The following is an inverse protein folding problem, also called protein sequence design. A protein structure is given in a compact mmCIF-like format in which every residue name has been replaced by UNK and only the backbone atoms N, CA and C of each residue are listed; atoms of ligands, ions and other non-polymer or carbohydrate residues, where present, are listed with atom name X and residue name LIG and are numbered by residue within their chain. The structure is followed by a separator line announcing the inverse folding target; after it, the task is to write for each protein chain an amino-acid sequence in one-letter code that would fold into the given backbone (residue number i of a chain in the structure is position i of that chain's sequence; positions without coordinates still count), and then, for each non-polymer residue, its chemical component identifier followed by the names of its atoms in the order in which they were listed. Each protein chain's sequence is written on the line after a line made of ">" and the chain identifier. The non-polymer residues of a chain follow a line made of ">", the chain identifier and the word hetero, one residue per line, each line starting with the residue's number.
data_IF_885416581225
#
_entry.id   IF_885416581225
#
_cell.length_a   1.000
_cell.length_b   1.000
_cell.length_c   1.000
_cell.angle_alpha   90.00
_cell.angle_beta   90.00
_cell.angle_gamma   90.00
#
_symmetry.space_group_name_H-M   'P 1'
#
loop_
_entity.id
_entity.type
_entity.pdbx_description
1 polymer ?
#
# COMPACT_ATOMS: atom_id res chain seq x y z
N UNK A 1 -35.01 10.51 -15.87
CA UNK A 1 -35.87 9.25 -16.96
C UNK A 1 -36.79 8.39 -15.66
N UNK A 2 -37.76 8.18 -14.91
CA UNK A 2 -37.92 6.85 -14.08
C UNK A 2 -38.97 8.23 -12.46
N UNK A 3 -39.63 7.14 -12.44
CA UNK A 3 -41.08 7.97 -11.71
C UNK A 3 -40.00 8.01 -10.11
N UNK A 4 -40.30 9.35 -9.61
CA UNK A 4 -39.16 10.18 -8.63
C UNK A 4 -37.66 10.47 -8.74
N UNK A 5 -37.31 10.50 -10.18
CA UNK A 5 -35.74 10.58 -10.90
C UNK A 5 -35.15 12.28 -10.24
N UNK A 6 -34.63 12.72 -10.05
CA UNK A 6 -34.21 13.88 -9.47
C UNK A 6 -32.75 14.30 -10.26
N UNK A 7 -32.63 14.87 -11.64
CA UNK A 7 -31.89 15.56 -12.14
C UNK A 7 -31.55 16.74 -12.05
N UNK A 8 -31.80 17.49 -11.06
CA UNK A 8 -31.72 18.91 -10.95
C UNK A 8 -30.43 19.69 -10.97
N UNK A 9 -30.04 20.87 -10.95
CA UNK A 9 -28.92 21.47 -11.34
C UNK A 9 -27.82 20.42 -12.31
N UNK A 10 -28.20 20.91 -13.50
CA UNK A 10 -27.04 20.25 -14.35
C UNK A 10 -27.01 18.95 -13.95
N UNK A 11 -27.66 17.72 -13.29
CA UNK A 11 -27.85 16.71 -13.21
C UNK A 11 -28.35 15.44 -14.22
N UNK A 12 -27.58 14.26 -14.23
CA UNK A 12 -28.16 13.03 -14.57
C UNK A 12 -29.20 12.28 -13.66
N UNK A 13 -30.45 11.41 -13.39
CA UNK A 13 -30.73 10.55 -13.64
C UNK A 13 -31.77 9.63 -14.09
N UNK A 14 -31.40 8.40 -13.88
CA UNK A 14 -32.21 7.45 -14.98
C UNK A 14 -32.25 6.70 -14.07
N UNK A 15 -33.64 5.86 -13.36
CA UNK A 15 -34.08 4.71 -12.96
C UNK A 15 -35.01 5.47 -12.16
N UNK A 16 -35.76 4.76 -11.35
CA UNK A 16 -37.11 4.83 -9.97
C UNK A 16 -36.30 5.43 -9.10
N UNK A 17 -36.63 6.51 -8.14
CA UNK A 17 -36.10 7.48 -6.99
C UNK A 17 -34.15 7.13 -7.32
N UNK A 18 -33.64 7.63 -8.86
CA UNK A 18 -32.18 8.19 -8.56
C UNK A 18 -32.46 9.59 -8.45
N UNK A 19 -31.29 10.00 -7.46
CA UNK A 19 -30.97 10.84 -7.51
C UNK A 19 -29.57 11.74 -8.06
N UNK A 20 -29.31 12.22 -8.46
CA UNK A 20 -27.96 12.70 -9.65
C UNK A 20 -28.02 14.47 -9.21
N UNK A 21 -29.02 15.00 -8.62
CA UNK A 21 -28.96 16.70 -8.55
C UNK A 21 -27.85 17.13 -8.02
N UNK A 22 -27.32 18.35 -8.64
CA UNK A 22 -26.19 19.64 -8.19
C UNK A 22 -25.12 18.28 -9.04
N UNK A 23 -25.02 18.90 -10.41
CA UNK A 23 -23.85 18.31 -11.22
C UNK A 23 -23.45 17.05 -11.32
N UNK A 24 -24.34 15.55 -10.81
CA UNK A 24 -24.47 15.06 -10.11
C UNK A 24 -25.18 13.70 -11.50
N UNK A 25 -24.02 12.42 -11.49
CA UNK A 25 -24.61 11.73 -12.45
C UNK A 25 -25.08 10.11 -11.64
N UNK A 26 -26.56 9.65 -11.60
CA UNK A 26 -27.04 8.48 -11.09
C UNK A 26 -28.02 7.56 -12.05
N UNK A 27 -27.48 6.36 -12.27
CA UNK A 27 -28.56 5.70 -13.19
C UNK A 27 -28.28 4.46 -12.35
N UNK A 28 -29.80 3.84 -12.14
CA UNK A 28 -29.74 2.74 -11.13
C UNK A 28 -31.55 3.17 -10.48
N UNK A 29 -32.06 1.84 -9.99
CA UNK A 29 -32.99 1.96 -9.28
C UNK A 29 -32.57 2.54 -7.99
N UNK A 30 -32.90 3.50 -7.59
CA UNK A 30 -32.34 4.10 -5.92
C UNK A 30 -31.04 4.90 -5.85
N UNK A 31 -30.43 4.53 -6.76
CA UNK A 31 -28.90 5.39 -7.25
C UNK A 31 -28.57 6.92 -6.91
N UNK A 32 -27.67 7.09 -6.23
CA UNK A 32 -27.53 8.63 -5.53
C UNK A 32 -25.89 8.69 -5.92
N UNK A 33 -26.01 9.60 -6.80
CA UNK A 33 -24.93 10.72 -7.17
C UNK A 33 -24.76 11.86 -7.41
N UNK A 34 -25.54 12.18 -6.42
CA UNK A 34 -26.37 13.84 -5.99
C UNK A 34 -24.64 14.66 -5.44
N UNK A 35 -24.49 16.07 -5.74
CA UNK A 35 -23.37 16.52 -5.59
C UNK A 35 -22.20 16.46 -5.67
N UNK A 36 -21.77 16.82 -7.15
CA UNK A 36 -20.75 16.66 -7.67
C UNK A 36 -20.44 14.80 -7.76
N UNK A 37 -21.44 13.96 -7.31
CA UNK A 37 -20.86 12.97 -7.31
C UNK A 37 -21.32 11.83 -8.80
N UNK A 38 -20.88 10.26 -8.66
CA UNK A 38 -21.40 9.36 -9.37
C UNK A 38 -21.54 8.21 -9.16
N UNK A 39 -23.27 7.54 -9.25
CA UNK A 39 -23.67 6.28 -9.11
C UNK A 39 -24.13 5.34 -10.02
N UNK A 40 -23.77 4.39 -10.75
CA UNK A 40 -24.05 3.58 -10.91
C UNK A 40 -24.46 1.95 -10.63
N UNK A 41 -25.42 1.89 -11.01
CA UNK A 41 -25.74 0.49 -10.19
C UNK A 41 -27.37 0.46 -9.56
N UNK A 42 -28.16 -0.36 -8.80
CA UNK A 42 -28.91 -0.25 -7.75
C UNK A 42 -29.06 0.34 -6.79
N UNK A 43 -29.18 0.90 -5.76
CA UNK A 43 -28.89 1.59 -5.10
C UNK A 43 -27.25 1.31 -4.02
N UNK A 44 -27.26 1.94 -5.58
CA UNK A 44 -25.58 2.49 -5.52
C UNK A 44 -25.73 3.66 -4.54
N UNK A 45 -24.10 4.53 -4.11
CA UNK A 45 -24.40 5.90 -3.33
C UNK A 45 -23.17 6.33 -4.06
N UNK A 46 -22.70 6.89 -4.58
CA UNK A 46 -21.62 8.17 -4.74
C UNK A 46 -21.77 9.16 -4.54
N UNK A 47 -23.04 9.58 -3.59
CA UNK A 47 -22.98 11.49 -3.42
C UNK A 47 -21.65 12.10 -2.81
N UNK A 48 -21.83 13.17 -3.13
CA UNK A 48 -20.89 14.44 -2.33
C UNK A 48 -19.36 14.28 -3.27
N UNK A 49 -18.98 14.61 -4.14
CA UNK A 49 -18.16 14.38 -4.99
C UNK A 49 -17.23 12.97 -4.50
N UNK A 50 -18.50 11.88 -4.39
CA UNK A 50 -17.68 10.59 -4.59
C UNK A 50 -18.13 9.53 -5.75
N UNK A 51 -17.74 8.25 -5.86
CA UNK A 51 -18.13 7.34 -6.72
C UNK A 51 -18.25 6.03 -6.53
N UNK A 52 -19.65 5.47 -6.99
CA UNK A 52 -20.08 3.84 -6.77
C UNK A 52 -20.70 3.59 -7.89
N UNK A 53 -20.11 2.15 -8.38
CA UNK A 53 -20.05 1.37 -9.29
C UNK A 53 -20.05 0.34 -9.04
N UNK A 54 -21.87 -0.45 -9.16
CA UNK A 54 -22.28 -1.59 -8.70
C UNK A 54 -23.73 -1.68 -7.97
N UNK A 55 -24.15 -2.75 -7.22
CA UNK A 55 -25.16 -2.96 -6.68
C UNK A 55 -24.97 -2.81 -5.14
N UNK A 56 -25.39 -2.16 -4.07
CA UNK A 56 -24.80 -1.37 -2.84
C UNK A 56 -23.29 -1.05 -3.03
N UNK A 57 -22.80 -0.38 -3.68
CA UNK A 57 -21.90 0.03 -3.93
C UNK A 57 -21.50 1.56 -2.99
N UNK A 58 -20.81 1.66 -2.17
CA UNK A 58 -21.15 2.79 -1.04
C UNK A 58 -19.53 3.55 -1.06
N UNK A 59 -19.39 4.49 -2.18
CA UNK A 59 -18.32 5.88 -2.33
C UNK A 59 -18.83 6.98 -2.08
N UNK A 60 -19.57 7.10 -1.03
CA UNK A 60 -20.11 8.60 -0.62
C UNK A 60 -19.11 9.52 0.14
N UNK A 61 -18.94 10.89 -0.01
CA UNK A 61 -18.30 11.71 0.94
C UNK A 61 -16.40 11.52 0.44
N UNK A 62 -16.56 11.98 -0.89
CA UNK A 62 -15.08 11.74 -1.50
C UNK A 62 -14.30 10.56 -1.55
N UNK A 63 -15.35 9.58 -1.30
CA UNK A 63 -15.10 7.97 -1.78
C UNK A 63 -15.32 7.38 -2.81
N UNK A 64 -14.41 6.23 -2.89
CA UNK A 64 -14.37 5.60 -4.58
C UNK A 64 -14.97 3.67 -3.92
N UNK A 65 -16.26 3.32 -4.80
CA UNK A 65 -16.51 2.22 -4.49
C UNK A 65 -17.00 1.10 -5.87
N UNK A 66 -16.09 0.61 -5.98
CA UNK A 66 -16.50 -0.38 -7.42
C UNK A 66 -16.70 -1.53 -7.27
N UNK A 67 -17.45 -2.39 -7.31
CA UNK A 67 -18.15 -4.28 -7.07
C UNK A 67 -19.38 -3.95 -6.16
N UNK A 68 -19.71 -5.26 -6.35
CA UNK A 68 -21.16 -5.75 -5.27
C UNK A 68 -20.90 -5.52 -3.82
N UNK A 69 -21.64 -4.12 -3.29
CA UNK A 69 -21.54 -4.13 -1.70
C UNK A 69 -20.09 -4.08 -1.10
N UNK A 70 -19.41 -3.06 -2.22
CA UNK A 70 -18.10 -2.48 -1.50
C UNK A 70 -18.59 -0.97 -0.99
N UNK A 71 -17.54 -0.66 0.16
CA UNK A 71 -17.66 0.26 0.91
C UNK A 71 -16.59 1.31 0.98
N UNK A 72 -16.30 2.43 0.42
CA UNK A 72 -14.79 3.24 0.41
C UNK A 72 -15.51 4.68 0.81
N UNK A 73 -16.76 5.06 1.96
CA UNK A 73 -17.20 6.06 2.49
C UNK A 73 -15.85 6.51 2.98
N UNK A 74 -15.75 8.08 2.81
CA UNK A 74 -14.81 8.96 3.72
C UNK A 74 -13.76 8.82 3.38
N UNK A 75 -13.48 9.83 2.18
CA UNK A 75 -12.18 9.46 1.39
C UNK A 75 -11.44 8.34 1.40
N UNK A 76 -12.24 6.95 1.08
CA UNK A 76 -11.70 5.30 1.08
C UNK A 76 -11.72 5.05 -0.32
N UNK A 77 -11.42 3.67 -0.47
CA UNK A 77 -11.51 3.08 -1.27
C UNK A 77 -11.45 1.86 -1.53
N UNK A 78 -12.71 1.74 -2.16
CA UNK A 78 -13.02 -0.19 -2.04
C UNK A 78 -13.30 -0.95 -3.56
N UNK A 79 -12.39 -1.63 -3.96
CA UNK A 79 -12.36 -2.04 -5.74
C UNK A 79 -12.45 -3.54 -5.19
N UNK A 80 -13.61 -4.32 -5.53
CA UNK A 80 -13.97 -5.62 -5.31
C UNK A 80 -15.57 -6.05 -5.17
N UNK A 81 -15.59 -6.94 -4.97
CA UNK A 81 -16.87 -7.92 -4.17
C UNK A 81 -17.07 -7.30 -2.94
N UNK A 82 -17.29 -6.63 -2.30
CA UNK A 82 -17.40 -6.71 -0.61
C UNK A 82 -15.76 -6.61 0.06
N UNK A 83 -15.45 -5.74 -0.67
CA UNK A 83 -14.10 -4.79 -0.35
C UNK A 83 -14.39 -3.50 0.81
N UNK A 84 -13.77 -3.67 1.70
CA UNK A 84 -14.35 -2.79 2.61
C UNK A 84 -12.96 -1.68 3.34
N UNK A 85 -12.80 -0.43 2.30
CA UNK A 85 -11.52 0.56 2.48
C UNK A 85 -12.83 1.78 2.87
N UNK A 86 -13.11 1.77 3.59
CA UNK A 86 -13.57 3.40 4.72
C UNK A 86 -12.62 3.95 4.97
N UNK A 87 -13.09 5.30 5.35
CA UNK A 87 -12.09 6.38 5.91
C UNK A 87 -10.93 6.49 4.55
N UNK A 88 -9.85 6.68 5.55
CA UNK A 88 -8.24 6.92 4.43
C UNK A 88 -7.87 5.62 3.82
N UNK A 89 -8.60 4.63 4.13
CA UNK A 89 -8.13 3.27 3.93
C UNK A 89 -8.18 3.17 2.49
N UNK A 90 -7.85 1.84 1.70
CA UNK A 90 -7.46 1.34 0.67
C UNK A 90 -7.76 0.22 0.74
N UNK A 91 -9.00 -0.12 -0.03
CA UNK A 91 -9.52 -2.59 -0.04
C UNK A 91 -9.61 -2.88 -1.25
N UNK A 92 -8.59 -3.46 -2.41
CA UNK A 92 -8.64 -4.14 -3.24
C UNK A 92 -8.61 -5.69 -3.58
N UNK A 93 -9.52 -5.74 -3.78
CA UNK A 93 -9.59 -7.63 -3.86
C UNK A 93 -10.95 -7.81 -3.57
N UNK A 94 -11.90 -8.74 -3.80
CA UNK A 94 -13.12 -9.70 -3.26
C UNK A 94 -12.61 -9.63 -1.99
N UNK A 95 -13.40 -9.02 -0.88
CA UNK A 95 -13.38 -9.85 0.40
C UNK A 95 -12.40 -8.93 1.07
N UNK A 96 -11.69 -7.73 0.70
CA UNK A 96 -10.63 -7.37 0.96
C UNK A 96 -10.90 -6.34 2.04
N UNK A 97 -10.69 -5.99 3.41
CA UNK A 97 -11.02 -5.37 4.62
C UNK A 97 -9.62 -4.33 5.16
N UNK A 98 -9.78 -3.43 4.90
CA UNK A 98 -8.81 -2.27 5.54
C UNK A 98 -9.86 -1.47 6.10
N UNK A 99 -10.77 -1.58 6.33
CA UNK A 99 -11.83 -0.50 7.22
C UNK A 99 -11.19 -0.88 8.96
N UNK A 100 -12.01 0.25 9.36
CA UNK A 100 -11.99 0.19 11.33
C UNK A 100 -10.51 0.57 12.02
N UNK A 101 -9.77 1.21 11.05
CA UNK A 101 -8.87 1.97 11.62
C UNK A 101 -8.45 3.42 10.05
N UNK A 102 -7.06 3.81 10.37
CA UNK A 102 -6.34 4.66 9.41
C UNK A 102 -5.41 4.24 8.83
N UNK A 103 -5.11 4.72 7.10
CA UNK A 103 -3.73 5.13 6.44
C UNK A 103 -3.62 3.34 6.09
N UNK A 104 -4.48 2.24 6.34
CA UNK A 104 -4.28 0.70 5.98
C UNK A 104 -4.96 0.60 4.63
N UNK A 105 -3.77 0.00 3.83
CA UNK A 105 -3.88 -0.75 2.89
C UNK A 105 -4.20 -2.41 2.50
N UNK A 106 -5.27 -3.12 2.21
CA UNK A 106 -5.60 -4.16 2.08
C UNK A 106 -5.51 -4.76 0.64
N UNK A 107 -5.05 -5.83 -0.15
CA UNK A 107 -4.87 -5.89 -1.65
C UNK A 107 -4.51 -7.35 -1.70
N UNK A 108 -5.54 -7.55 -1.95
CA UNK A 108 -5.44 -9.41 -2.60
C UNK A 108 -7.35 -10.04 -2.00
N UNK A 109 -7.73 -11.21 -2.50
CA UNK A 109 -8.78 -11.87 -2.18
C UNK A 109 -8.83 -12.15 -0.78
N UNK A 110 -9.49 -12.16 0.52
CA UNK A 110 -9.98 -12.25 1.19
C UNK A 110 -8.39 -11.70 2.47
N UNK A 111 -8.20 -9.99 2.04
CA UNK A 111 -7.05 -9.94 3.07
C UNK A 111 -7.17 -9.32 3.42
N UNK A 112 -7.34 -9.56 5.44
CA UNK A 112 -7.79 -8.25 6.15
C UNK A 112 -6.86 -7.68 6.72
N UNK A 113 -6.86 -6.59 6.64
CA UNK A 113 -5.30 -5.07 6.89
C UNK A 113 -5.78 -4.96 8.56
N UNK A 114 -5.44 -5.29 9.91
CA UNK A 114 -5.87 -4.68 11.21
C UNK A 114 -4.92 -3.70 11.51
N UNK A 115 -3.87 -3.64 11.10
CA UNK A 115 -3.14 -2.49 11.46
C UNK A 115 -2.82 -1.55 10.95
N UNK A 116 -2.58 -0.35 11.99
CA UNK A 116 -2.40 1.86 11.47
C UNK A 116 -1.56 1.54 10.36
N UNK A 117 -1.39 2.25 9.27
CA UNK A 117 -0.40 2.68 8.46
C UNK A 117 0.88 1.86 7.57
N UNK A 118 0.00 0.58 7.50
CA UNK A 118 0.79 -0.08 6.98
C UNK A 118 -0.39 -0.81 5.44
N UNK A 119 0.81 -1.90 5.00
CA UNK A 119 -0.21 -2.51 3.59
C UNK A 119 0.30 -3.89 3.63
N UNK A 120 -1.05 -4.54 3.63
CA UNK A 120 -1.19 -5.92 3.62
C UNK A 120 -1.64 -6.51 2.28
N UNK A 121 -0.36 -7.38 1.59
CA UNK A 121 -0.44 -7.80 0.10
C UNK A 121 -0.32 -8.73 0.14
N UNK A 122 -1.48 -9.83 -0.48
CA UNK A 122 -1.39 -11.39 -0.26
C UNK A 122 -0.76 -11.84 -1.60
N UNK A 123 0.13 -12.34 -1.79
CA UNK A 123 0.89 -13.27 -2.73
C UNK A 123 2.88 -12.91 -2.74
N UNK A 124 3.12 -13.41 -3.75
CA UNK A 124 4.24 -12.98 -4.01
C UNK A 124 4.74 -11.81 -4.21
N UNK A 125 5.15 -10.66 -3.91
CA UNK A 125 5.78 -9.32 -4.27
C UNK A 125 7.15 -9.09 -5.37
N UNK A 126 6.24 -8.94 -6.50
CA UNK A 126 6.87 -8.66 -7.76
C UNK A 126 7.29 -7.11 -8.41
N UNK A 127 8.98 -6.98 -7.72
CA UNK A 127 8.64 -5.16 -8.14
C UNK A 127 9.53 -5.33 -9.75
N UNK A 128 9.15 -4.80 -10.42
CA UNK A 128 9.87 -4.45 -12.02
C UNK A 128 10.43 -3.16 -12.39
N UNK A 129 11.08 -2.74 -12.95
CA UNK A 129 11.08 -1.38 -13.17
C UNK A 129 11.92 -0.57 -12.90
N UNK A 130 12.11 -0.32 -11.28
CA UNK A 130 12.80 0.25 -10.34
C UNK A 130 13.86 0.81 -10.97
N UNK A 131 13.63 2.52 -11.01
CA UNK A 131 15.00 3.40 -11.54
C UNK A 131 15.82 3.32 -10.88
N UNK A 132 16.05 2.29 -9.99
CA UNK A 132 17.31 2.46 -9.01
C UNK A 132 17.32 1.18 -8.42
N UNK A 133 18.23 -0.28 -8.49
CA UNK A 133 18.72 -1.21 -8.01
C UNK A 133 18.28 -1.74 -6.28
N UNK A 134 17.16 -0.81 -6.12
CA UNK A 134 17.16 -0.71 -4.26
C UNK A 134 16.04 -0.57 -3.73
N UNK A 135 15.28 -1.31 -2.99
CA UNK A 135 14.22 -0.78 -2.50
C UNK A 135 13.99 -0.11 -1.66
N UNK A 136 13.79 1.60 -2.39
CA UNK A 136 13.66 2.73 -1.25
C UNK A 136 12.83 2.66 0.20
N UNK A 137 13.49 2.81 1.10
CA UNK A 137 12.38 2.91 2.10
C UNK A 137 13.20 3.70 3.44
N UNK A 138 12.10 4.35 3.88
CA UNK A 138 12.44 5.39 4.90
C UNK A 138 11.45 5.31 6.02
N UNK A 139 11.79 5.02 7.36
CA UNK A 139 10.65 5.33 8.58
C UNK A 139 9.46 6.53 8.96
N UNK A 140 10.00 7.78 8.01
CA UNK A 140 9.43 8.90 7.83
C UNK A 140 8.81 9.54 6.76
N UNK A 141 7.68 9.72 6.71
CA UNK A 141 6.86 9.79 5.86
C UNK A 141 7.25 11.62 4.83
N UNK A 142 7.55 11.75 3.96
CA UNK A 142 7.23 12.93 3.14
C UNK A 142 8.89 13.74 3.32
N UNK A 143 10.02 13.08 4.00
CA UNK A 143 11.40 14.14 4.39
C UNK A 143 12.45 13.08 4.88
N UNK A 144 13.56 13.40 4.82
CA UNK A 144 14.83 12.75 5.25
C UNK A 144 15.19 12.46 3.73
N UNK A 145 16.46 11.40 3.96
CA UNK A 145 17.40 10.83 2.93
C UNK A 145 16.21 8.96 2.89
N UNK A 146 16.64 8.25 2.27
CA UNK A 146 16.45 7.41 1.24
C UNK A 146 17.56 6.21 2.23
N UNK A 147 16.47 5.20 2.42
CA UNK A 147 17.61 4.03 3.33
C UNK A 147 18.04 2.76 2.29
N UNK A 148 19.36 2.32 2.34
CA UNK A 148 19.59 0.94 1.31
C UNK A 148 19.67 0.00 2.09
N UNK A 149 18.86 -1.38 1.93
CA UNK A 149 19.16 -2.67 1.93
C UNK A 149 20.56 -2.91 2.99
N UNK A 150 20.74 -2.12 4.54
CA UNK A 150 21.78 -2.32 5.39
C UNK A 150 20.97 -2.45 6.77
N UNK A 151 21.79 -3.21 7.30
CA UNK A 151 22.31 -3.72 8.79
C UNK A 151 23.24 -3.18 9.76
N UNK A 152 23.22 -2.92 10.91
CA UNK A 152 24.07 -2.03 11.16
C UNK A 152 24.19 -3.17 12.74
N UNK A 153 25.56 -3.62 13.12
CA UNK A 153 25.48 -3.70 14.65
C UNK A 153 26.97 -3.46 15.81
N UNK A 154 27.08 -3.63 16.71
CA UNK A 154 28.01 -2.93 17.22
C UNK A 154 29.24 -3.69 17.14
N UNK A 155 30.41 -2.77 17.13
CA UNK A 155 32.12 -3.51 17.05
C UNK A 155 32.05 -4.44 17.59
N UNK A 156 32.56 -5.44 17.28
CA UNK A 156 32.85 -6.54 18.41
C UNK A 156 33.99 -6.50 19.78
N UNK A 157 34.82 -5.70 19.29
CA UNK A 157 36.34 -5.63 20.70
C UNK A 157 35.91 -4.17 20.76
N UNK A 158 34.97 -2.95 20.44
CA UNK A 158 34.87 -1.85 20.96
C UNK A 158 33.49 -1.25 21.06
N UNK A 159 32.50 -1.78 21.47
CA UNK A 159 30.75 -1.90 21.82
C UNK A 159 30.83 -0.19 21.84
N UNK A 160 31.61 0.02 23.14
CA UNK A 160 30.92 1.18 23.65
C UNK A 160 31.37 2.44 22.93
N UNK A 161 31.79 2.71 21.69
CA UNK A 161 32.38 3.34 20.75
C UNK A 161 32.61 3.38 18.97
N UNK A 162 32.31 2.35 18.78
CA UNK A 162 32.16 1.85 17.33
C UNK A 162 31.28 0.78 16.96
N UNK A 163 30.71 0.98 15.49
CA UNK A 163 29.69 -0.13 14.99
C UNK A 163 29.98 -0.44 13.66
N UNK A 164 29.60 -1.35 12.96
CA UNK A 164 29.92 -2.14 12.10
C UNK A 164 28.28 -2.06 11.29
N UNK A 165 28.59 -1.66 9.67
CA UNK A 165 27.30 -1.46 8.94
C UNK A 165 27.42 -2.65 7.94
N UNK A 166 26.92 -3.79 8.24
CA UNK A 166 26.39 -4.60 7.26
C UNK A 166 25.84 -4.27 5.83
N UNK A 167 25.91 -4.56 4.72
CA UNK A 167 24.91 -4.78 3.32
C UNK A 167 24.71 -6.03 3.43
N UNK A 168 23.26 -6.33 2.30
CA UNK A 168 22.88 -7.28 2.31
C UNK A 168 24.12 -7.83 0.65
N UNK A 169 24.31 -9.13 0.94
CA UNK A 169 24.99 -9.67 -0.45
C UNK A 169 23.82 -10.71 -1.09
N UNK A 170 23.41 -10.15 -2.25
CA UNK A 170 22.34 -11.29 -2.97
C UNK A 170 23.26 -12.20 -3.68
N UNK A 171 23.92 -13.20 -3.40
CA UNK A 171 24.56 -13.71 -3.84
C UNK A 171 23.20 -15.16 -3.57
N UNK A 172 23.91 -16.50 -4.47
CA UNK A 172 23.09 -17.55 -4.04
C UNK A 172 23.51 -18.44 -3.27
N UNK A 173 24.28 -18.05 -2.54
CA UNK A 173 24.93 -18.69 -0.94
C UNK A 173 24.99 -17.66 -0.03
N UNK A 174 25.11 -17.57 1.32
CA UNK A 174 25.00 -16.84 2.06
C UNK A 174 26.54 -16.71 2.43
N UNK A 175 27.11 -14.91 2.06
CA UNK A 175 28.46 -14.68 2.38
C UNK A 175 29.18 -14.22 3.51
N UNK A 176 29.79 -14.04 3.90
CA UNK A 176 30.73 -13.05 5.17
C UNK A 176 31.94 -13.01 4.33
N UNK A 177 31.94 -11.11 3.59
CA UNK A 177 33.19 -11.01 3.00
C UNK A 177 33.96 -10.14 3.94
N UNK A 178 35.31 -10.21 3.97
CA UNK A 178 36.32 -9.55 4.25
C UNK A 178 37.37 -9.21 3.36
N UNK A 179 37.61 -7.86 3.07
CA UNK A 179 38.45 -7.26 2.23
C UNK A 179 39.96 -6.90 2.49
N UNK A 180 41.04 -6.87 1.92
CA UNK A 180 42.13 -6.22 1.98
C UNK A 180 43.16 -6.10 1.23
N UNK A 181 44.54 -5.58 1.40
CA UNK A 181 45.62 -5.78 0.43
C UNK A 181 46.47 -6.53 0.70
N UNK A 182 47.29 -7.11 -0.15
CA UNK A 182 48.21 -7.59 0.06
C UNK A 182 49.93 -8.13 -1.14
N UNK A 183 50.56 -7.74 -0.55
CA UNK A 183 52.04 -7.62 -1.34
C UNK A 183 52.54 -9.33 -1.55
N UNK A 184 52.97 -9.72 -2.99
CA UNK A 184 53.73 -11.33 -3.12
C UNK A 184 54.70 -10.50 -2.85
N UNK A 185 55.41 -11.43 -2.11
CA UNK A 185 56.88 -11.60 -1.54
C UNK A 185 57.25 -12.74 -0.98
N UNK A 186 58.34 -13.15 -2.03
CA UNK A 186 58.75 -14.15 -2.13
C UNK A 186 58.05 -15.59 -2.43
N UNK A 187 56.82 -15.26 -3.43
CA UNK A 187 55.99 -16.05 -3.95
C UNK A 187 54.76 -16.18 -2.54
N UNK A 188 54.66 -15.86 -1.41
CA UNK A 188 53.49 -15.71 -0.70
C UNK A 188 53.10 -14.28 -0.70
N UNK A 189 51.50 -13.94 -0.46
CA UNK A 189 50.52 -12.96 0.08
C UNK A 189 49.52 -13.07 1.15
N UNK A 190 49.51 -11.70 2.25
CA UNK A 190 49.34 -12.70 3.08
C UNK A 190 48.20 -11.53 3.78
N UNK A 191 47.30 -11.41 3.55
CA UNK A 191 45.69 -10.41 3.60
C UNK A 191 45.34 -10.38 5.17
N UNK A 192 45.59 -9.18 6.19
CA UNK A 192 45.16 -9.41 7.82
C UNK A 192 43.47 -9.38 7.05
N UNK A 193 43.39 -9.75 8.01
CA UNK A 193 41.83 -9.75 8.36
C UNK A 193 41.30 -8.51 9.43
N UNK A 194 40.34 -7.96 9.94
CA UNK A 194 39.81 -7.30 10.60
C UNK A 194 40.31 -8.02 11.80
N UNK A 195 40.71 -6.69 13.24
CA UNK A 195 41.02 -7.70 14.72
C UNK A 195 39.93 -8.21 15.13
N UNK A 196 38.53 -7.66 14.97
CA UNK A 196 37.37 -7.62 15.23
C UNK A 196 36.87 -9.16 14.54
N UNK A 197 37.35 -10.27 13.52
CA UNK A 197 37.00 -11.12 12.32
C UNK A 197 36.52 -12.15 13.86
N UNK A 198 37.44 -12.59 14.62
CA UNK A 198 37.37 -13.52 15.52
C UNK A 198 36.28 -13.92 16.18
N UNK A 199 36.31 -12.36 16.68
CA UNK A 199 34.59 -12.20 17.77
C UNK A 199 33.79 -11.97 16.81
N UNK A 200 33.66 -11.79 15.49
CA UNK A 200 32.38 -11.89 14.71
C UNK A 200 31.32 -13.24 14.39
N UNK A 201 32.92 -13.94 14.11
CA UNK A 201 32.88 -15.13 13.50
C UNK A 201 32.68 -16.49 14.42
N UNK A 202 32.19 -16.00 15.83
CA UNK A 202 32.71 -17.09 16.79
C UNK A 202 31.63 -18.75 16.11
N UNK A 203 32.07 -19.77 16.47
CA UNK A 203 31.72 -21.11 15.93
C UNK A 203 30.55 -21.45 17.12
N UNK A 204 29.64 -21.56 16.16
CA UNK A 204 28.25 -21.81 16.78
C UNK A 204 27.79 -23.57 16.41
#
# INVERSE_FOLDING_TARGET
>A
MGNEANGSVTGVAVGASANGSTAGAAVGFAANGSDYGAAVGRDANGSTEGAAVGHWAYGDNYGTAMGYASDGYFSGVAVGRQANGMNTNVAIGAYATAGGGTERIAIGLNVANDMDYTARIRGTLCLDGAASETIYWRSTFGYGDWNAKAFTIDHPLDPANKVLRHFCLEGPQVWNVYAGNAQLVNGQAVVELPEYYSALNLVG
#
